data_IF_785988145586
#
_entry.id   IF_785988145586
#
_cell.length_a   1.000
_cell.length_b   1.000
_cell.length_c   1.000
_cell.angle_alpha   90.00
_cell.angle_beta   90.00
_cell.angle_gamma   90.00
#
_symmetry.space_group_name_H-M   'P 1'
#
loop_
_entity.id
_entity.type
_entity.pdbx_description
1 polymer ?
#
# COMPACT_ATOMS: atom_id res chain seq x y z
N UNK A 1 -10.49 -29.56 -2.85
CA UNK A 1 -9.55 -29.76 -1.52
C UNK A 1 -8.20 -28.69 -1.22
N UNK A 2 -7.82 -28.33 -2.81
CA UNK A 2 -6.88 -28.02 -2.76
C UNK A 2 -6.11 -26.20 -2.11
N UNK A 3 -7.99 -25.31 -2.39
CA UNK A 3 -7.66 -24.04 -2.50
C UNK A 3 -7.52 -23.94 -0.71
N UNK A 4 -7.78 -24.81 0.21
CA UNK A 4 -7.14 -24.43 1.39
C UNK A 4 -6.27 -24.49 1.48
N UNK A 5 -5.01 -25.15 1.09
CA UNK A 5 -3.80 -25.27 1.03
C UNK A 5 -2.77 -23.95 0.53
N UNK A 6 -3.15 -23.61 -0.77
CA UNK A 6 -3.01 -22.40 -1.25
C UNK A 6 -2.98 -20.88 0.24
N UNK A 7 -3.81 -20.78 0.62
CA UNK A 7 -3.95 -19.95 1.95
C UNK A 7 -3.20 -20.12 2.94
N UNK A 8 -2.66 -21.23 3.42
CA UNK A 8 -1.51 -21.74 4.21
C UNK A 8 -0.45 -21.18 3.96
N UNK A 9 -0.14 -20.82 2.56
CA UNK A 9 1.59 -20.56 1.99
C UNK A 9 1.42 -19.05 1.55
N UNK A 10 0.24 -19.04 1.59
CA UNK A 10 0.38 -16.86 1.90
C UNK A 10 0.67 -16.36 3.03
N UNK A 11 0.47 -17.35 3.67
CA UNK A 11 0.62 -16.90 5.75
C UNK A 11 1.66 -17.01 6.10
N UNK A 12 2.36 -17.68 5.57
CA UNK A 12 3.73 -18.79 6.57
C UNK A 12 4.48 -17.85 7.40
N UNK A 13 4.81 -16.55 6.52
CA UNK A 13 5.42 -15.17 7.20
C UNK A 13 3.91 -14.45 7.18
N UNK A 14 3.26 -13.79 8.56
CA UNK A 14 2.54 -13.18 8.79
C UNK A 14 2.68 -11.40 8.06
N UNK A 15 1.63 -10.82 7.92
CA UNK A 15 1.97 -9.18 7.38
C UNK A 15 2.82 -8.38 8.26
N UNK A 16 3.93 -7.83 7.92
CA UNK A 16 4.44 -6.87 9.18
C UNK A 16 3.30 -5.80 9.61
N UNK A 17 3.13 -6.30 10.84
CA UNK A 17 2.04 -4.89 11.63
C UNK A 17 2.82 -3.60 11.73
N UNK A 18 4.33 -3.34 11.70
CA UNK A 18 5.25 -2.63 11.63
C UNK A 18 6.44 -2.05 11.00
N UNK A 19 6.91 -0.93 10.98
CA UNK A 19 7.43 -0.22 9.69
C UNK A 19 9.00 -1.19 10.37
N UNK A 20 9.15 -1.43 11.33
CA UNK A 20 10.20 -2.48 12.30
C UNK A 20 10.21 -4.17 11.59
N UNK A 21 8.64 -4.18 11.61
CA UNK A 21 9.15 -5.94 11.22
C UNK A 21 8.96 -5.62 9.69
N UNK A 22 8.74 -4.70 8.94
CA UNK A 22 8.88 -4.71 7.14
C UNK A 22 10.06 -4.62 7.07
N UNK A 23 11.50 -3.65 7.45
CA UNK A 23 12.91 -3.57 7.74
C UNK A 23 13.41 -4.76 7.54
N UNK A 24 13.07 -6.09 8.56
CA UNK A 24 13.98 -7.47 8.42
C UNK A 24 14.04 -8.37 7.48
N UNK A 25 12.56 -7.87 6.92
CA UNK A 25 12.40 -8.74 5.21
C UNK A 25 13.70 -8.43 3.91
N UNK A 26 14.04 -9.18 3.67
CA UNK A 26 15.38 -9.28 2.56
C UNK A 26 14.97 -8.22 1.42
N UNK A 27 13.56 -7.82 1.09
CA UNK A 27 13.60 -6.79 0.30
C UNK A 27 13.03 -5.62 0.70
N UNK A 28 13.54 -5.01 2.34
CA UNK A 28 13.06 -4.20 3.17
C UNK A 28 14.05 -2.95 2.30
N UNK A 29 15.36 -3.33 1.14
CA UNK A 29 15.79 -2.27 0.71
C UNK A 29 14.87 -1.99 -0.99
N UNK A 30 14.49 -3.00 -1.21
CA UNK A 30 13.74 -2.24 -2.73
C UNK A 30 12.64 -1.32 -2.15
N UNK A 31 11.97 -2.07 -1.21
CA UNK A 31 10.50 -1.25 -0.21
C UNK A 31 11.05 0.03 -0.27
N UNK A 32 12.57 0.89 0.12
CA UNK A 32 12.77 1.89 0.60
C UNK A 32 12.98 2.65 -0.54
N UNK A 33 13.30 1.54 -1.82
CA UNK A 33 13.95 2.60 -2.75
C UNK A 33 12.92 2.73 -3.40
N UNK A 34 11.37 1.90 -3.44
CA UNK A 34 10.30 2.64 -4.08
C UNK A 34 9.69 3.54 -3.40
N UNK A 35 9.82 3.36 -2.48
CA UNK A 35 9.24 4.81 -1.66
C UNK A 35 9.52 6.08 -1.76
N UNK A 36 10.84 5.70 -2.04
CA UNK A 36 12.09 7.53 -2.26
C UNK A 36 11.71 7.73 -3.76
N UNK A 37 11.46 6.89 -4.57
CA UNK A 37 10.54 6.90 -6.00
C UNK A 37 9.82 7.67 -6.02
N UNK A 38 8.61 7.29 -5.18
CA UNK A 38 6.96 8.04 -5.12
C UNK A 38 7.15 9.19 -4.82
N UNK A 39 8.31 9.52 -3.61
CA UNK A 39 7.74 10.96 -3.11
C UNK A 39 8.40 12.09 -3.76
N UNK A 40 9.58 11.32 -4.51
CA UNK A 40 10.12 12.17 -5.31
C UNK A 40 9.01 12.93 -6.77
N UNK A 41 8.37 11.53 -7.10
CA UNK A 41 7.44 11.50 -8.14
C UNK A 41 6.34 12.67 -7.36
N UNK A 42 5.88 12.46 -6.32
CA UNK A 42 4.92 13.52 -5.70
C UNK A 42 4.97 14.98 -5.64
N UNK A 43 6.32 15.30 -5.22
CA UNK A 43 6.95 16.35 -5.18
C UNK A 43 7.08 17.35 -6.65
N UNK A 44 7.63 16.32 -7.94
CA UNK A 44 8.08 16.80 -8.84
C UNK A 44 6.35 17.21 -9.70
N UNK A 45 5.64 16.57 -9.06
CA UNK A 45 4.17 16.65 -9.76
C UNK A 45 3.57 18.05 -9.19
N UNK A 46 3.79 18.36 -7.96
CA UNK A 46 3.22 19.66 -6.78
C UNK A 46 2.43 19.60 -6.60
N UNK A 47 1.56 17.76 -6.54
CA UNK A 47 0.37 17.49 -5.95
C UNK A 47 0.36 17.55 -4.51
N UNK A 48 1.13 17.21 -3.64
CA UNK A 48 1.14 17.14 -1.96
C UNK A 48 1.57 17.98 -1.46
N UNK A 49 1.15 18.50 -0.29
CA UNK A 49 1.73 19.84 0.52
C UNK A 49 2.20 18.63 1.81
N UNK A 50 3.22 18.83 2.35
CA UNK A 50 3.25 18.08 3.57
C UNK A 50 3.14 19.25 4.78
N UNK A 51 2.24 19.35 5.31
CA UNK A 51 1.16 19.30 6.43
C UNK A 51 1.23 18.85 7.51
N UNK A 52 1.46 19.11 9.25
CA UNK A 52 1.31 18.69 10.30
C UNK A 52 -0.03 18.32 10.23
N UNK A 53 -0.41 16.89 10.99
CA UNK A 53 -1.80 16.36 11.03
C UNK A 53 -2.27 17.07 11.78
N UNK A 54 -3.65 17.63 11.79
CA UNK A 54 -4.38 18.33 12.12
C UNK A 54 -5.07 16.86 13.46
N UNK A 55 -5.09 17.38 14.83
CA UNK A 55 -6.05 16.72 15.65
C UNK A 55 -6.91 15.74 15.25
N UNK A 56 -7.61 16.56 14.59
CA UNK A 56 -9.70 16.34 14.13
C UNK A 56 -9.49 15.46 12.83
N UNK A 57 -8.54 15.01 12.47
CA UNK A 57 -8.40 14.50 10.97
C UNK A 57 -7.67 13.15 10.97
N UNK A 58 -8.15 12.29 10.10
CA UNK A 58 -7.73 10.49 10.39
C UNK A 58 -7.12 10.54 8.75
N UNK A 59 -6.09 10.17 9.09
CA UNK A 59 -4.83 9.72 7.76
C UNK A 59 -5.73 8.20 7.31
N UNK A 60 -5.61 8.25 5.93
CA UNK A 60 -6.27 7.31 4.94
C UNK A 60 -5.33 5.75 5.08
N UNK A 61 -5.67 4.69 5.31
CA UNK A 61 -5.02 3.36 5.75
C UNK A 61 -5.76 2.23 4.80
N UNK A 62 -4.75 1.78 3.70
CA UNK A 62 -5.39 0.63 3.12
C UNK A 62 -5.85 -0.99 3.95
N UNK A 63 -6.84 -1.46 3.94
CA UNK A 63 -6.78 -2.46 4.88
C UNK A 63 -6.66 -3.75 3.90
N UNK A 64 -5.23 -4.28 4.32
CA UNK A 64 -5.06 -5.52 3.43
C UNK A 64 -5.77 -6.61 3.51
N UNK A 65 -7.00 -6.44 4.44
CA UNK A 65 -7.96 -7.49 4.99
C UNK A 65 -9.23 -7.70 3.56
N UNK A 66 -9.04 -6.43 3.23
CA UNK A 66 -9.76 -6.52 1.81
C UNK A 66 -9.17 -6.74 0.68
N UNK A 67 -8.13 -6.98 0.23
CA UNK A 67 -7.31 -7.25 -1.06
C UNK A 67 -7.29 -8.81 -0.31
N UNK A 68 -7.10 -9.49 0.51
CA UNK A 68 -7.19 -10.73 0.43
C UNK A 68 -8.32 -11.44 0.46
N UNK A 69 -9.55 -10.99 0.66
CA UNK A 69 -10.84 -11.16 0.52
C UNK A 69 -11.25 -10.91 -1.48
N UNK A 70 -10.49 -10.23 -2.01
CA UNK A 70 -11.05 -10.45 -3.61
C UNK A 70 -9.88 -11.59 -3.83
N UNK A 71 -8.52 -11.81 -3.43
CA UNK A 71 -7.68 -12.54 -4.24
C UNK A 71 -8.30 -14.41 -3.68
N UNK A 72 -9.20 -14.35 -2.21
CA UNK A 72 -9.37 -15.54 -2.01
C UNK A 72 -10.69 -15.80 -2.91
N UNK A 73 -11.48 -14.99 -3.05
CA UNK A 73 -12.16 -14.90 -4.27
C UNK A 73 -12.26 -15.34 -5.36
N UNK A 74 -11.04 -14.61 -6.38
CA UNK A 74 -10.17 -14.87 -7.42
C UNK A 74 -9.56 -16.43 -6.94
N UNK A 75 -9.17 -17.60 -6.58
CA UNK A 75 -8.56 -18.71 -5.83
C UNK A 75 -9.97 -19.22 -5.88
N UNK A 76 -10.96 -19.65 -5.38
CA UNK A 76 -12.31 -20.09 -4.93
C UNK A 76 -12.72 -20.11 -6.34
N UNK A 77 -12.82 -18.87 -7.24
CA UNK A 77 -13.60 -19.32 -7.88
C UNK A 77 -12.97 -19.39 -9.67
N UNK A 78 -11.96 -19.79 -9.52
CA UNK A 78 -10.67 -20.18 -10.42
C UNK A 78 -10.37 -19.07 -12.21
N UNK A 79 -10.48 -17.44 -11.14
CA UNK A 79 -10.86 -16.21 -11.83
C UNK A 79 -9.43 -16.21 -12.19
N UNK A 80 -8.81 -15.60 -13.55
CA UNK A 80 -7.71 -15.08 -14.25
C UNK A 80 -7.98 -13.86 -12.97
N UNK A 81 -6.18 -13.20 -12.45
CA UNK A 81 -6.48 -12.28 -11.77
C UNK A 81 -5.27 -11.54 -12.91
N UNK A 82 -5.62 -9.83 -13.18
CA UNK A 82 -4.49 -9.58 -14.26
C UNK A 82 -4.66 -8.25 -13.26
N UNK A 83 -2.68 -7.82 -12.91
CA UNK A 83 -2.42 -6.58 -12.29
C UNK A 83 -2.05 -5.47 -13.21
N UNK A 84 -3.14 -4.42 -13.05
CA UNK A 84 -2.95 -3.00 -13.60
C UNK A 84 -2.76 -2.23 -12.71
N UNK A 85 -0.92 -1.43 -12.90
CA UNK A 85 -0.46 -0.23 -12.21
C UNK A 85 -0.97 0.99 -12.78
N UNK A 86 -1.99 1.54 -12.63
CA UNK A 86 -1.82 3.08 -13.06
C UNK A 86 -0.81 3.89 -12.55
N UNK A 87 -0.11 4.17 -13.05
CA UNK A 87 0.57 5.45 -12.66
C UNK A 87 -0.26 6.75 -13.05
N UNK A 88 -0.40 7.54 -11.75
CA UNK A 88 -1.15 8.56 -11.68
C UNK A 88 -3.10 8.20 -11.78
N UNK A 89 -3.29 7.15 -11.17
CA UNK A 89 -4.69 7.31 -10.77
C UNK A 89 -4.94 8.25 -9.56
N UNK A 90 -4.55 8.23 -8.72
CA UNK A 90 -4.84 9.92 -7.52
C UNK A 90 -4.77 10.84 -8.21
N UNK A 91 -3.96 11.40 -9.76
CA UNK A 91 -3.87 12.84 -10.19
C UNK A 91 -5.13 12.99 -11.55
N UNK A 92 -6.00 12.25 -11.90
CA UNK A 92 -6.85 11.98 -12.97
C UNK A 92 -7.88 12.24 -12.60
N UNK A 93 -8.54 11.87 -11.10
CA UNK A 93 -9.76 12.09 -10.90
C UNK A 93 -9.94 13.69 -9.89
N UNK A 94 -10.96 14.19 -10.52
CA UNK A 94 -11.08 15.09 -9.58
C UNK A 94 -11.84 14.37 -8.09
N UNK A 95 -11.36 15.36 -6.92
CA UNK A 95 -11.46 14.70 -5.61
C UNK A 95 -11.87 15.81 -4.98
N UNK A 96 -13.47 16.27 -4.47
CA UNK A 96 -13.76 16.94 -3.90
C UNK A 96 -13.36 16.99 -2.83
N UNK A 97 -13.01 16.35 -2.19
CA UNK A 97 -12.16 15.89 -0.76
C UNK A 97 -10.64 16.25 -0.60
N UNK A 98 -10.29 17.24 0.63
CA UNK A 98 -8.75 17.11 0.76
C UNK A 98 -8.43 15.96 1.93
N UNK A 99 -7.53 15.01 0.95
CA UNK A 99 -7.25 13.95 2.05
C UNK A 99 -5.49 13.95 2.26
N UNK A 100 -5.44 12.90 3.78
CA UNK A 100 -4.43 13.36 4.44
C UNK A 100 -3.68 12.03 4.46
N UNK A 101 -2.39 11.74 4.37
CA UNK A 101 -1.59 10.57 4.73
C UNK A 101 -0.55 10.69 5.61
N UNK A 102 -0.55 9.42 6.54
CA UNK A 102 0.73 9.74 7.07
C UNK A 102 1.84 9.54 6.02
N UNK A 103 3.01 10.43 6.29
CA UNK A 103 4.58 10.36 6.06
C UNK A 103 5.12 8.33 6.31
N UNK A 104 5.44 7.64 5.45
CA UNK A 104 5.80 6.53 6.15
C UNK A 104 7.49 6.72 6.85
N UNK A 105 7.74 6.27 8.13
CA UNK A 105 8.61 5.88 9.38
C UNK A 105 10.09 5.66 8.23
N UNK A 106 10.90 6.20 8.63
CA UNK A 106 12.62 5.97 7.83
C UNK A 106 12.77 7.53 7.35
N UNK A 107 11.48 7.85 6.77
CA UNK A 107 11.78 8.99 5.91
C UNK A 107 12.02 10.21 6.31
N UNK A 108 13.25 11.27 6.07
CA UNK A 108 14.01 12.54 5.90
C UNK A 108 13.44 13.37 5.28
N UNK A 109 12.83 14.47 5.47
CA UNK A 109 13.08 15.39 4.80
C UNK A 109 14.13 16.87 4.99
#
# INVERSE_FOLDING_TARGET
MESNVAYYLLMEDGEPSTFQEALKNSDASLWMTAMQEKIEALHKNKTWDLVPLSQERKPIVIRLTTVRVVLAMCAIFDLHLEQLDVKTAFLHGDLEEEIYMLQPEGLRT
#
